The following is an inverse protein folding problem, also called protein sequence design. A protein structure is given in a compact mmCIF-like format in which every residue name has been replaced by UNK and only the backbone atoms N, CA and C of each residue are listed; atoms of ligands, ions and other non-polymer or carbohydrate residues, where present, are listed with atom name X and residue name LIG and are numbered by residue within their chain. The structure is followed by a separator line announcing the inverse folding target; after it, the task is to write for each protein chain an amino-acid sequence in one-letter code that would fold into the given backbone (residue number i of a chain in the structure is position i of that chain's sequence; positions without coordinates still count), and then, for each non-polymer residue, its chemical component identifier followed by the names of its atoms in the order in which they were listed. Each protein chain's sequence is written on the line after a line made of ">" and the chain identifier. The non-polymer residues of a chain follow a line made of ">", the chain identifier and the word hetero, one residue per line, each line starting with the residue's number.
data_IF_362036576804
#
_entry.id   IF_362036576804
#
_cell.length_a   1.000
_cell.length_b   1.000
_cell.length_c   1.000
_cell.angle_alpha   90.00
_cell.angle_beta   90.00
_cell.angle_gamma   90.00
#
_symmetry.space_group_name_H-M   'P 1'
#
loop_
_entity.id
_entity.type
_entity.pdbx_description
1 polymer ?
#
# COMPACT_ATOMS: atom_id res chain seq x y z
N UNK A 1 -53.00 -34.68 -47.23
CA UNK A 1 -51.59 -34.07 -47.67
C UNK A 1 -51.73 -33.57 -46.40
N UNK A 2 -50.73 -33.47 -45.25
CA UNK A 2 -50.39 -33.06 -44.13
C UNK A 2 -49.64 -31.69 -44.27
N UNK A 3 -49.42 -30.82 -44.17
CA UNK A 3 -48.59 -29.66 -44.31
C UNK A 3 -47.89 -29.23 -42.55
N UNK A 4 -46.66 -30.16 -42.86
CA UNK A 4 -45.81 -29.76 -41.73
C UNK A 4 -45.63 -28.06 -41.11
N UNK A 5 -45.84 -27.54 -40.30
CA UNK A 5 -45.51 -25.85 -40.36
C UNK A 5 -44.20 -26.07 -39.21
N UNK A 6 -43.15 -26.08 -39.56
CA UNK A 6 -41.71 -26.21 -39.12
C UNK A 6 -41.77 -24.45 -38.62
N UNK A 7 -41.96 -24.12 -37.19
CA UNK A 7 -41.74 -23.11 -36.58
C UNK A 7 -40.37 -23.09 -36.20
N UNK A 8 -39.36 -21.68 -37.07
CA UNK A 8 -38.25 -21.63 -36.29
C UNK A 8 -38.40 -20.45 -35.26
N UNK A 9 -38.17 -20.85 -34.01
CA UNK A 9 -37.93 -20.19 -32.78
C UNK A 9 -36.67 -19.48 -33.26
N UNK A 10 -36.51 -18.29 -33.95
CA UNK A 10 -36.04 -17.19 -33.75
C UNK A 10 -35.46 -17.08 -32.29
N UNK A 11 -34.12 -17.86 -31.22
CA UNK A 11 -33.91 -17.13 -30.20
C UNK A 11 -32.72 -15.85 -30.29
N UNK A 12 -33.41 -15.17 -30.34
CA UNK A 12 -32.67 -13.43 -29.98
C UNK A 12 -31.85 -13.30 -28.75
N UNK A 13 -30.71 -14.08 -29.15
CA UNK A 13 -29.31 -13.46 -27.76
C UNK A 13 -29.51 -12.20 -27.53
N UNK A 14 -30.63 -11.62 -27.10
CA UNK A 14 -29.86 -10.26 -26.71
C UNK A 14 -28.11 -10.44 -25.63
N UNK A 15 -27.36 -10.29 -26.62
CA UNK A 15 -25.54 -10.29 -26.28
C UNK A 15 -26.07 -8.49 -25.63
N UNK A 16 -26.74 -8.15 -24.19
CA UNK A 16 -25.76 -7.24 -23.53
C UNK A 16 -24.59 -7.13 -23.91
N UNK A 17 -24.33 -6.18 -25.00
CA UNK A 17 -22.45 -5.73 -25.33
C UNK A 17 -22.65 -4.89 -24.05
N UNK A 18 -22.04 -5.42 -22.59
CA UNK A 18 -21.37 -4.82 -21.77
C UNK A 18 -20.21 -4.09 -22.66
N UNK A 19 -20.45 -2.65 -22.95
CA UNK A 19 -19.41 -1.83 -23.38
C UNK A 19 -18.45 -1.66 -22.72
N UNK A 20 -17.15 -3.05 -23.38
CA UNK A 20 -16.20 -2.99 -22.22
C UNK A 20 -15.19 -1.76 -22.87
N UNK A 21 -14.89 -0.78 -21.27
CA UNK A 21 -14.61 0.41 -21.86
C UNK A 21 -12.88 0.40 -21.86
N UNK A 22 -12.71 1.07 -23.10
CA UNK A 22 -11.05 1.13 -23.56
C UNK A 22 -10.18 0.97 -22.36
N UNK A 23 -9.13 0.43 -22.18
CA UNK A 23 -8.09 0.68 -21.75
C UNK A 23 -8.03 2.35 -21.40
N UNK A 24 -7.51 2.58 -20.30
CA UNK A 24 -7.10 4.42 -19.86
C UNK A 24 -5.95 4.47 -20.40
N UNK A 25 -4.97 3.58 -21.05
CA UNK A 25 -3.56 3.66 -21.36
C UNK A 25 -2.64 3.73 -20.21
N UNK A 26 -3.16 3.54 -18.51
CA UNK A 26 -2.54 2.76 -17.58
C UNK A 26 -2.40 1.79 -17.10
N UNK A 27 -1.00 0.87 -17.49
CA UNK A 27 -0.87 -0.84 -17.60
C UNK A 27 -0.86 -0.97 -16.14
N UNK A 28 -1.00 -0.22 -14.82
CA UNK A 28 -0.94 -0.62 -13.82
C UNK A 28 -2.73 -0.86 -13.27
N UNK A 29 -3.21 -0.05 -13.57
CA UNK A 29 -4.68 0.18 -13.66
C UNK A 29 -5.50 -0.51 -14.43
N UNK A 30 -5.26 -1.06 -15.89
CA UNK A 30 -5.94 -1.98 -16.81
C UNK A 30 -5.61 -3.19 -16.43
N UNK A 31 -4.67 -3.39 -15.82
CA UNK A 31 -3.92 -4.86 -15.25
C UNK A 31 -4.70 -5.56 -13.66
N UNK A 32 -5.27 -4.57 -13.15
CA UNK A 32 -6.23 -4.52 -11.92
C UNK A 32 -7.29 -4.51 -12.27
N UNK A 33 -7.93 -3.80 -13.30
CA UNK A 33 -9.36 -3.65 -13.74
C UNK A 33 -9.72 -4.75 -14.08
N UNK A 34 -10.07 -5.83 -13.74
CA UNK A 34 -10.39 -7.58 -14.30
C UNK A 34 -11.60 -7.78 -15.00
N UNK A 35 -12.74 -6.88 -14.74
CA UNK A 35 -13.84 -6.73 -15.31
C UNK A 35 -14.48 -5.52 -16.50
N UNK A 36 -13.21 -4.49 -16.67
CA UNK A 36 -12.78 -3.43 -17.35
C UNK A 36 -14.01 -2.86 -17.53
N UNK A 37 -14.69 -2.68 -16.48
CA UNK A 37 -15.67 -1.71 -16.34
C UNK A 37 -15.05 -0.23 -16.09
N UNK A 38 -13.66 -0.15 -16.04
CA UNK A 38 -12.74 1.09 -15.97
C UNK A 38 -13.06 1.58 -13.96
N UNK A 39 -13.21 1.28 -13.72
CA UNK A 39 -13.04 1.26 -12.17
C UNK A 39 -12.07 0.30 -11.48
N UNK A 40 -11.91 0.59 -10.38
CA UNK A 40 -11.40 -0.69 -9.23
C UNK A 40 -11.95 -0.49 -8.34
N UNK A 41 -12.70 -1.97 -7.81
CA UNK A 41 -13.38 -2.41 -6.58
C UNK A 41 -12.41 -2.62 -6.15
N UNK A 42 -12.90 -2.85 -3.67
CA UNK A 42 -11.82 -3.43 -3.18
C UNK A 42 -11.58 -4.64 -3.77
N UNK A 43 -12.28 -5.46 -4.18
CA UNK A 43 -12.48 -7.07 -4.54
C UNK A 43 -10.56 -6.79 -5.56
N UNK A 44 -10.84 -6.02 -6.62
CA UNK A 44 -9.88 -6.05 -7.48
C UNK A 44 -7.98 -5.38 -6.73
N UNK A 45 -8.39 -4.85 -6.11
CA UNK A 45 -7.75 -3.92 -5.31
C UNK A 45 -7.16 -5.50 -3.99
N UNK A 46 -7.95 -5.89 -4.01
CA UNK A 46 -7.27 -7.16 -2.57
C UNK A 46 -6.02 -7.56 -2.71
N UNK A 47 -5.20 -8.01 -3.77
CA UNK A 47 -3.94 -8.57 -4.61
C UNK A 47 -2.62 -7.40 -3.60
N UNK A 48 -3.01 -6.15 -3.78
CA UNK A 48 -2.63 -4.82 -3.11
C UNK A 48 -2.97 -4.44 -2.00
N UNK A 49 -2.12 -5.13 -0.71
CA UNK A 49 -2.86 -4.92 0.53
C UNK A 49 -2.60 -3.26 0.98
N UNK A 50 -1.59 -2.99 0.13
CA UNK A 50 -1.61 -1.78 0.69
C UNK A 50 -2.15 -0.60 -0.10
N UNK A 51 -2.59 -0.77 -1.12
CA UNK A 51 -3.95 0.28 -1.78
C UNK A 51 -5.19 -0.43 -1.57
N UNK A 52 -5.11 -1.43 -0.75
CA UNK A 52 -6.71 -2.01 0.01
C UNK A 52 -6.72 -1.25 0.68
N UNK A 53 -5.66 -1.18 1.92
CA UNK A 53 -5.63 -0.26 3.25
C UNK A 53 -6.12 1.01 3.28
N UNK A 54 -5.61 2.27 1.81
CA UNK A 54 -5.65 3.42 1.29
C UNK A 54 -7.15 3.53 0.90
N UNK A 55 -8.17 2.49 0.01
CA UNK A 55 -9.70 2.27 -0.37
C UNK A 55 -9.90 3.79 -0.27
N UNK A 56 -10.78 3.21 0.95
CA UNK A 56 -11.73 4.24 1.68
C UNK A 56 -10.81 5.46 1.89
N UNK A 57 -9.60 5.97 1.91
CA UNK A 57 -9.03 7.56 1.67
C UNK A 57 -9.26 8.10 0.77
N UNK A 58 -8.92 7.52 -0.75
CA UNK A 58 -9.13 8.18 -1.91
C UNK A 58 -10.40 7.48 -2.61
N UNK A 59 -11.01 6.88 -1.90
CA UNK A 59 -12.26 6.91 -2.54
C UNK A 59 -13.02 8.26 -2.24
N UNK A 60 -13.19 9.47 -3.42
CA UNK A 60 -13.31 10.59 -3.19
C UNK A 60 -14.76 10.71 -3.13
N UNK A 61 -15.49 9.99 -4.14
CA UNK A 61 -16.78 10.55 -4.17
C UNK A 61 -17.56 9.14 -3.28
N UNK A 62 -17.04 7.90 -2.38
CA UNK A 62 -17.35 7.36 -1.59
C UNK A 62 -18.60 6.47 -2.44
N UNK A 63 -18.14 6.06 -3.83
CA UNK A 63 -19.28 5.05 -4.84
C UNK A 63 -18.88 3.46 -4.54
N UNK A 64 -17.55 3.51 -3.19
CA UNK A 64 -17.16 1.63 -3.26
C UNK A 64 -16.42 1.49 -4.49
N UNK A 65 -15.75 2.08 -5.69
CA UNK A 65 -15.12 2.42 -6.47
C UNK A 65 -14.12 3.22 -6.60
N UNK A 66 -12.69 2.93 -7.29
CA UNK A 66 -11.77 3.91 -7.72
C UNK A 66 -11.53 4.52 -9.11
N UNK A 67 -11.32 5.56 -9.59
CA UNK A 67 -11.12 5.94 -10.92
C UNK A 67 -9.79 5.86 -10.87
N UNK A 68 -9.49 6.01 -12.19
CA UNK A 68 -8.14 6.21 -12.32
C UNK A 68 -7.09 7.45 -11.71
N UNK A 69 -8.13 8.06 -12.01
CA UNK A 69 -6.98 9.34 -11.02
C UNK A 69 -7.68 9.42 -9.28
N UNK A 70 -8.08 8.42 -8.35
CA UNK A 70 -8.09 8.14 -7.53
C UNK A 70 -6.57 7.24 -7.30
N UNK A 71 -6.91 6.21 -8.18
CA UNK A 71 -5.34 4.92 -8.24
C UNK A 71 -4.30 5.71 -8.53
N UNK A 72 -4.08 7.16 -9.09
CA UNK A 72 -3.17 7.76 -9.69
C UNK A 72 -2.52 8.62 -8.15
N UNK A 73 -3.59 9.18 -7.68
CA UNK A 73 -3.18 9.69 -6.39
C UNK A 73 -2.86 9.10 -5.05
N UNK A 74 -3.29 7.83 -5.33
CA UNK A 74 -3.43 6.45 -3.86
C UNK A 74 -1.65 6.19 -4.13
N UNK A 75 -1.46 5.79 -5.64
CA UNK A 75 0.07 5.84 -5.95
C UNK A 75 1.40 7.06 -5.70
N UNK A 76 0.71 7.73 -6.47
CA UNK A 76 1.67 9.19 -5.73
C UNK A 76 2.03 9.50 -4.03
N UNK A 77 0.53 9.19 -2.90
CA UNK A 77 0.36 9.35 -1.79
C UNK A 77 1.52 8.15 -1.52
N UNK A 78 1.62 7.21 -1.59
CA UNK A 78 2.25 5.81 -1.16
C UNK A 78 3.96 6.20 -1.51
N UNK A 79 4.01 6.37 -2.76
CA UNK A 79 5.68 6.78 -3.12
C UNK A 79 6.18 8.12 -2.22
N UNK A 80 5.10 9.05 -2.33
CA UNK A 80 5.98 10.07 -1.02
C UNK A 80 6.33 9.61 0.48
N UNK A 81 5.23 8.46 0.37
CA UNK A 81 5.33 7.84 2.06
C UNK A 81 6.66 7.02 1.87
N UNK A 82 6.98 6.00 0.96
CA UNK A 82 8.10 5.34 1.03
C UNK A 82 9.24 6.22 1.39
N UNK A 83 8.76 7.67 0.59
CA UNK A 83 10.73 8.00 0.33
C UNK A 83 10.98 8.73 1.29
N UNK A 84 10.00 9.03 2.59
CA UNK A 84 9.91 9.55 3.58
C UNK A 84 10.58 8.95 4.53
N UNK A 85 9.81 7.38 4.74
CA UNK A 85 9.89 6.45 5.67
C UNK A 85 11.52 5.78 5.24
N UNK A 86 12.11 5.61 4.26
CA UNK A 86 13.39 5.26 3.41
C UNK A 86 13.84 6.71 4.48
N UNK A 87 13.56 7.73 4.44
CA UNK A 87 14.74 9.13 4.28
C UNK A 87 14.73 8.77 6.05
N UNK A 88 13.69 8.46 7.03
CA UNK A 88 13.75 8.27 8.31
C UNK A 88 14.59 7.60 8.84
N UNK A 89 14.55 6.42 8.03
CA UNK A 89 15.12 5.15 8.45
C UNK A 89 16.91 5.52 8.22
N UNK A 90 17.05 5.97 7.09
CA UNK A 90 19.16 6.38 7.41
C UNK A 90 19.19 7.16 8.12
N UNK A 91 18.55 8.31 8.43
CA UNK A 91 19.09 8.82 9.10
C UNK A 91 18.93 8.60 10.64
N UNK A 92 17.91 7.74 11.04
CA UNK A 92 17.92 7.21 12.57
C UNK A 92 19.12 6.29 12.41
N UNK A 93 19.78 5.59 11.60
CA UNK A 93 20.96 4.55 10.94
C UNK A 93 22.38 5.28 11.19
N UNK A 94 22.33 6.07 10.38
CA UNK A 94 23.17 7.20 10.44
C UNK A 94 23.90 7.98 12.46
N UNK A 95 22.30 8.23 13.18
CA UNK A 95 22.39 8.50 14.09
C UNK A 95 23.07 7.22 15.10
N UNK A 96 22.97 6.37 14.91
CA UNK A 96 23.12 4.95 15.90
C UNK A 96 24.57 4.70 15.47
N UNK A 97 25.17 5.07 14.24
CA UNK A 97 26.80 4.82 13.59
C UNK A 97 27.68 5.82 14.42
N UNK A 98 26.92 7.34 14.47
CA UNK A 98 27.92 8.26 14.89
C UNK A 98 27.78 8.44 16.82
N UNK A 99 26.98 7.55 17.46
CA UNK A 99 26.84 7.82 18.77
C UNK A 99 26.98 6.70 19.24
N UNK A 100 27.89 7.27 20.50
CA UNK A 100 28.77 6.61 21.23
C UNK A 100 28.38 5.71 22.17
N UNK A 101 28.48 4.11 22.09
CA UNK A 101 28.04 3.11 22.93
C UNK A 101 26.56 2.76 22.46
N UNK A 102 25.96 2.68 21.22
CA UNK A 102 24.98 2.19 20.48
C UNK A 102 25.66 1.06 19.93
N UNK A 103 25.61 -0.16 19.74
CA UNK A 103 25.78 -0.95 19.04
C UNK A 103 25.16 -0.86 17.84
N UNK A 104 25.71 -0.18 16.66
CA UNK A 104 24.71 -0.14 15.45
C UNK A 104 24.11 -0.91 14.76
N UNK A 105 24.98 -2.44 14.75
CA UNK A 105 25.28 -3.51 13.51
C UNK A 105 23.86 -4.37 14.46
N UNK A 106 24.02 -4.28 15.52
CA UNK A 106 23.19 -5.22 16.64
C UNK A 106 21.60 -4.61 16.29
N UNK A 107 21.28 -3.18 15.81
CA UNK A 107 19.80 -2.97 16.13
C UNK A 107 19.45 -2.75 14.53
N UNK A 108 17.98 -3.35 14.37
CA UNK A 108 17.35 -3.64 12.99
C UNK A 108 16.22 -1.85 13.65
N UNK A 109 16.04 -1.34 11.92
CA UNK A 109 15.52 -0.44 12.13
C UNK A 109 14.57 -0.51 10.65
N UNK A 110 13.20 -0.19 11.09
CA UNK A 110 12.45 -0.32 9.89
C UNK A 110 11.37 1.23 10.18
N UNK A 111 10.76 1.33 8.95
CA UNK A 111 9.77 2.79 9.10
C UNK A 111 8.76 2.43 8.52
N UNK A 112 7.62 2.74 9.17
CA UNK A 112 6.02 2.76 8.52
C UNK A 112 5.55 3.95 8.67
N UNK A 113 5.14 4.36 7.80
CA UNK A 113 4.17 5.69 8.21
C UNK A 113 4.79 6.78 9.29
N UNK A 114 6.00 7.22 9.21
CA UNK A 114 6.69 7.68 9.91
C UNK A 114 6.77 7.23 11.36
N UNK A 115 6.49 5.85 11.84
CA UNK A 115 6.62 5.05 13.21
C UNK A 115 8.10 3.72 12.82
N UNK A 116 8.99 4.49 13.58
CA UNK A 116 10.18 3.53 13.90
C UNK A 116 10.55 2.49 14.66
N UNK A 117 10.20 1.65 14.26
CA UNK A 117 10.68 0.29 15.10
C UNK A 117 11.82 -0.40 15.21
N UNK A 118 12.36 0.00 16.41
CA UNK A 118 13.50 -0.36 16.85
C UNK A 118 13.76 -2.28 17.55
N UNK A 119 14.55 -3.40 16.60
CA UNK A 119 14.57 -4.71 17.03
C UNK A 119 15.92 -4.90 17.06
N UNK A 120 16.28 -6.06 17.84
CA UNK A 120 17.59 -6.80 18.06
C UNK A 120 18.08 -6.77 19.92
N UNK A 121 19.01 -7.18 19.92
CA UNK A 121 19.68 -7.39 21.25
C UNK A 121 20.91 -6.44 21.66
N UNK A 122 20.59 -5.42 22.74
CA UNK A 122 21.83 -4.92 23.62
C UNK A 122 22.46 -4.95 24.45
N UNK A 123 22.97 -4.70 24.82
CA UNK A 123 24.40 -4.83 25.94
C UNK A 123 23.37 -4.25 27.58
N UNK A 124 22.65 -3.44 27.51
CA UNK A 124 21.89 -3.38 28.52
C UNK A 124 20.91 -1.83 28.61
N UNK A 125 19.73 -2.13 29.42
CA UNK A 125 18.57 -1.10 29.47
C UNK A 125 18.92 -0.19 29.05
N UNK A 126 20.26 0.79 29.63
CA UNK A 126 20.45 2.38 29.23
C UNK A 126 20.62 2.31 28.01
N UNK A 127 21.68 1.31 27.56
CA UNK A 127 21.17 1.37 25.91
C UNK A 127 20.01 1.33 24.67
N UNK A 128 19.05 0.36 25.19
CA UNK A 128 17.52 0.48 24.93
C UNK A 128 17.19 1.60 25.00
N UNK A 129 17.14 2.54 26.59
CA UNK A 129 16.50 3.78 26.28
C UNK A 129 16.85 4.39 25.71
N UNK A 130 18.60 4.59 25.51
CA UNK A 130 19.12 5.54 24.70
C UNK A 130 19.29 5.65 23.20
N UNK A 131 18.65 4.11 22.68
CA UNK A 131 18.11 4.13 21.19
C UNK A 131 16.87 4.45 20.95
N UNK A 132 15.90 4.80 21.68
CA UNK A 132 14.55 4.53 21.86
C UNK A 132 14.76 6.10 21.78
N UNK A 133 15.68 7.31 22.18
CA UNK A 133 15.73 8.67 23.05
C UNK A 133 16.07 9.54 21.28
N UNK A 134 17.40 8.67 20.80
CA UNK A 134 18.02 9.43 19.45
C UNK A 134 16.84 9.01 18.45
N UNK A 135 16.10 7.77 18.23
CA UNK A 135 15.11 7.52 17.17
C UNK A 135 13.72 8.40 17.20
N UNK A 136 13.46 8.91 18.61
CA UNK A 136 12.53 9.92 18.16
C UNK A 136 12.93 11.43 18.35
N UNK A 137 14.54 11.58 18.43
CA UNK A 137 14.65 12.80 18.46
C UNK A 137 14.93 12.93 16.66
N UNK A 138 14.72 12.20 15.63
CA UNK A 138 15.22 12.48 14.30
C UNK A 138 13.98 12.92 13.85
N UNK A 139 14.14 14.13 13.19
CA UNK A 139 12.77 14.92 12.15
C UNK A 139 12.11 13.78 11.10
N UNK A 140 11.09 13.99 10.79
CA UNK A 140 10.46 13.36 10.63
C UNK A 140 9.66 11.65 11.70
N UNK A 141 10.08 11.42 12.07
CA UNK A 141 9.41 10.51 13.23
C UNK A 141 8.30 11.02 13.95
N UNK A 142 7.60 10.41 13.72
CA UNK A 142 5.80 10.22 14.23
C UNK A 142 6.06 9.60 16.04
N UNK A 143 6.32 8.32 16.08
CA UNK A 143 6.82 7.32 16.77
C UNK A 143 7.83 6.66 16.84
N UNK A 144 8.05 5.76 17.69
CA UNK A 144 9.25 4.47 18.16
C UNK A 144 8.69 3.83 19.21
N UNK A 145 8.39 2.71 18.22
CA UNK A 145 8.36 1.22 18.72
C UNK A 145 9.54 0.41 19.01
N UNK A 146 9.88 0.64 20.05
CA UNK A 146 11.16 -0.22 20.85
C UNK A 146 11.02 -1.00 21.37
N UNK A 147 11.37 -2.38 20.74
CA UNK A 147 11.18 -3.56 20.80
C UNK A 147 12.97 -3.99 20.77
N UNK A 148 14.11 -3.22 21.26
CA UNK A 148 15.61 -3.98 21.54
C UNK A 148 14.81 -4.78 23.09
N UNK A 149 15.75 -5.95 22.61
CA UNK A 149 16.03 -6.57 24.11
C UNK A 149 17.44 -6.64 24.66
N UNK A 150 17.63 -6.24 26.66
CA UNK A 150 18.67 -6.21 26.76
C UNK A 150 19.55 -7.79 26.96
N UNK A 151 20.79 -7.85 26.62
CA UNK A 151 21.47 -9.00 27.48
C UNK A 151 20.95 -9.06 29.36
#
# INVERSE_FOLDING_TARGET
>A
MKKLLIATSLVLLSATAWAQKSPTGNAGFDGLDKNRDGYLSKEELAGDKEMAKRFAKFDGNKDGRWTLDDYIKAHKNNDARIAADSTITTKVKTMFLTEKGIPSTSISVQTYEGTVQLTGTVESKDQVAKAGKIAAGVSGVKKVDNKLAAK
#
